data_IF_478235505376
#
_entry.id   IF_478235505376
#
_cell.length_a   1.000
_cell.length_b   1.000
_cell.length_c   1.000
_cell.angle_alpha   90.00
_cell.angle_beta   90.00
_cell.angle_gamma   90.00
#
_symmetry.space_group_name_H-M   'P 1'
#
loop_
_entity.id
_entity.type
_entity.pdbx_description
1 polymer ?
#
# COMPACT_ATOMS: atom_id res chain seq x y z
N UNK A 1 -5.38 -3.42 6.71
CA UNK A 1 -5.44 -1.89 6.75
C UNK A 1 -6.76 -1.86 5.83
N UNK A 2 -7.85 -0.67 5.81
CA UNK A 2 -8.62 -0.27 4.88
C UNK A 2 -8.39 1.27 5.07
N UNK A 3 -7.92 1.94 3.89
CA UNK A 3 -7.29 3.14 3.37
C UNK A 3 -8.38 3.79 2.77
N UNK A 4 -8.69 5.06 2.62
CA UNK A 4 -9.65 5.83 1.82
C UNK A 4 -8.66 6.92 1.84
N UNK A 5 -9.03 7.55 0.19
CA UNK A 5 -8.32 9.04 0.19
C UNK A 5 -9.62 9.60 -0.30
N UNK A 6 -9.49 10.79 -0.15
CA UNK A 6 -10.14 12.04 -0.19
C UNK A 6 -9.42 12.78 -1.50
N UNK A 7 -9.69 12.86 -2.90
CA UNK A 7 -9.33 13.47 -3.67
C UNK A 7 -10.58 14.88 -4.48
N UNK A 8 -10.62 15.51 -3.70
CA UNK A 8 -11.78 16.64 -4.20
C UNK A 8 -13.05 16.53 -3.75
N UNK A 9 -13.73 15.86 -2.42
CA UNK A 9 -15.07 15.60 -2.90
C UNK A 9 -15.04 13.74 -3.58
N UNK A 10 -14.35 13.15 -3.83
CA UNK A 10 -14.16 12.05 -4.34
C UNK A 10 -13.46 10.75 -3.23
N UNK A 11 -14.17 9.82 -3.24
CA UNK A 11 -13.60 8.84 -1.94
C UNK A 11 -13.38 7.67 -2.94
N UNK A 12 -11.98 7.68 -2.88
CA UNK A 12 -11.57 5.93 -3.17
C UNK A 12 -10.75 5.26 -2.60
N UNK A 13 -11.08 4.05 -2.71
CA UNK A 13 -10.76 2.46 -1.93
C UNK A 13 -9.39 2.57 -2.52
N UNK A 14 -7.92 2.61 -1.70
CA UNK A 14 -7.05 2.21 -1.52
C UNK A 14 -6.51 0.56 -1.83
N UNK A 15 -6.52 -0.01 -2.90
CA UNK A 15 -5.43 -1.34 -2.73
C UNK A 15 -4.10 -1.19 -3.09
N UNK A 16 -3.37 -1.65 -2.38
CA UNK A 16 -1.96 -1.81 -2.70
C UNK A 16 -1.60 -2.96 -4.04
N UNK A 17 -2.42 -3.86 -3.74
CA UNK A 17 -2.43 -4.97 -4.48
C UNK A 17 -3.10 -4.31 -6.77
N UNK A 18 -3.70 -3.40 -6.59
CA UNK A 18 -3.49 -2.92 -7.78
C UNK A 18 -2.59 -2.40 -8.49
N UNK A 19 -1.95 -1.68 -7.79
CA UNK A 19 -0.51 -0.77 -7.90
C UNK A 19 0.46 -2.13 -8.01
N UNK A 20 0.98 -2.88 -6.94
CA UNK A 20 1.77 -4.04 -7.36
C UNK A 20 1.82 -4.77 -8.04
N UNK A 21 0.33 -5.47 -8.62
CA UNK A 21 0.17 -6.40 -9.81
C UNK A 21 0.91 -5.80 -10.97
N UNK A 22 1.18 -4.60 -11.70
CA UNK A 22 1.90 -4.46 -12.71
C UNK A 22 3.36 -4.14 -12.53
N UNK A 23 3.56 -4.61 -11.08
CA UNK A 23 5.08 -4.82 -11.08
C UNK A 23 6.08 -5.92 -10.38
N UNK A 24 4.76 -6.52 -9.70
CA UNK A 24 5.34 -7.92 -9.13
C UNK A 24 4.27 -9.20 -9.92
N UNK A 25 4.56 -10.03 -10.60
CA UNK A 25 3.57 -10.71 -11.32
C UNK A 25 3.24 -11.87 -10.89
N UNK A 26 3.86 -12.06 -10.12
CA UNK A 26 3.97 -13.57 -9.21
C UNK A 26 2.77 -13.17 -7.96
N UNK A 27 1.77 -13.38 -7.70
CA UNK A 27 0.80 -13.32 -6.95
C UNK A 27 1.71 -13.87 -5.01
N UNK A 28 2.18 -14.94 -4.96
CA UNK A 28 2.75 -15.61 -4.25
C UNK A 28 4.15 -14.03 -3.27
N UNK A 29 4.87 -13.94 -4.52
CA UNK A 29 6.17 -13.19 -4.06
C UNK A 29 5.34 -11.75 -3.65
N UNK A 30 3.90 -10.90 -4.38
CA UNK A 30 3.52 -9.84 -4.12
C UNK A 30 3.08 -9.84 -2.54
N UNK A 31 1.99 -11.31 -2.06
CA UNK A 31 1.63 -11.62 -0.76
C UNK A 31 2.98 -11.28 -0.15
N UNK A 32 4.15 -11.96 -0.11
CA UNK A 32 4.96 -11.85 0.60
C UNK A 32 5.84 -10.56 1.03
N UNK A 33 6.21 -9.53 -0.47
CA UNK A 33 6.36 -8.52 -0.60
C UNK A 33 5.45 -7.30 0.60
N UNK A 34 4.30 -7.77 0.10
CA UNK A 34 3.16 -6.66 1.19
C UNK A 34 2.90 -7.25 2.72
N UNK A 35 3.28 -8.20 3.03
CA UNK A 35 3.70 -8.67 4.11
C UNK A 35 5.16 -8.86 5.05
N UNK A 36 6.46 -8.47 4.52
CA UNK A 36 7.01 -8.34 4.78
C UNK A 36 8.40 -6.99 4.59
N UNK A 37 7.83 -6.52 3.35
CA UNK A 37 8.57 -5.06 2.96
C UNK A 37 7.47 -3.84 3.08
N UNK A 38 6.38 -4.12 2.03
CA UNK A 38 5.72 -3.06 2.27
C UNK A 38 4.40 -3.09 2.82
N UNK A 39 4.57 -3.17 4.50
CA UNK A 39 3.36 -3.81 5.33
C UNK A 39 2.72 -2.55 5.81
N UNK A 40 1.49 -3.25 6.85
CA UNK A 40 0.75 -1.65 6.63
C UNK A 40 1.39 -0.70 7.97
N UNK A 41 2.25 -1.51 9.02
CA UNK A 41 3.06 -0.17 10.02
C UNK A 41 4.11 -0.05 9.24
N UNK A 42 4.90 -0.53 8.29
CA UNK A 42 5.92 0.32 7.42
C UNK A 42 5.07 1.93 6.53
N UNK A 43 4.07 1.09 6.31
CA UNK A 43 3.25 2.39 5.61
C UNK A 43 3.15 3.47 6.56
N UNK A 44 2.59 3.25 7.54
CA UNK A 44 1.99 3.97 8.96
C UNK A 44 3.11 4.70 9.60
N UNK A 45 4.37 4.56 9.33
CA UNK A 45 5.89 5.44 9.44
C UNK A 45 6.27 6.13 8.56
N UNK A 46 5.80 5.94 7.68
CA UNK A 46 5.87 6.75 5.94
C UNK A 46 5.07 7.84 6.35
N UNK A 47 3.49 7.48 6.59
CA UNK A 47 2.47 8.64 6.94
C UNK A 47 2.81 9.56 8.05
N UNK A 48 3.16 9.09 9.02
CA UNK A 48 3.56 9.83 10.34
C UNK A 48 5.07 10.89 9.54
N UNK A 49 5.53 11.00 8.60
CA UNK A 49 6.75 11.86 8.18
C UNK A 49 8.23 11.11 8.54
N UNK A 50 8.70 9.95 9.09
CA UNK A 50 9.67 9.10 8.98
C UNK A 50 10.73 9.97 8.32
N UNK A 51 11.54 10.35 9.04
CA UNK A 51 12.79 11.28 8.49
C UNK A 51 13.89 9.66 8.21
N UNK A 52 14.78 9.99 6.73
CA UNK A 52 15.47 9.16 6.08
C UNK A 52 16.96 8.99 6.56
#
# INVERSE_FOLDING_TARGET
>A
MNIVFDIGNVLLRWDPRALYRKIIPDEAQMDWFLAHVCNSDWNLEQDRGRSF
#
